data_IF_788320957934
#
_entry.id   IF_788320957934
#
_cell.length_a   1.000
_cell.length_b   1.000
_cell.length_c   1.000
_cell.angle_alpha   90.00
_cell.angle_beta   90.00
_cell.angle_gamma   90.00
#
_symmetry.space_group_name_H-M   'P 1'
#
loop_
_entity.id
_entity.type
_entity.pdbx_description
1 polymer ?
#
# COMPACT_ATOMS: atom_id res chain seq x y z
N UNK A 1 19.86 6.98 4.75
CA UNK A 1 18.45 6.76 5.58
C UNK A 1 18.47 6.15 6.25
N UNK A 2 18.16 5.78 7.77
CA UNK A 2 17.60 4.44 8.51
C UNK A 2 16.50 4.39 8.34
N UNK A 3 16.13 3.22 7.50
CA UNK A 3 14.44 3.19 7.61
C UNK A 3 14.07 1.77 8.32
N UNK A 4 12.87 2.33 9.21
CA UNK A 4 12.13 1.36 9.85
C UNK A 4 11.14 0.12 9.33
N UNK A 5 11.23 -0.84 9.35
CA UNK A 5 10.50 -1.68 8.62
C UNK A 5 9.28 -2.77 9.64
N UNK A 6 8.29 -2.59 9.87
CA UNK A 6 7.05 -3.50 10.30
C UNK A 6 7.40 -4.57 10.22
N UNK A 7 7.57 -5.38 11.73
CA UNK A 7 8.03 -6.96 12.30
C UNK A 7 6.96 -8.00 11.06
N UNK A 8 7.10 -8.53 10.30
CA UNK A 8 6.52 -9.56 9.43
C UNK A 8 5.69 -10.55 10.26
N UNK A 9 6.25 -10.66 11.62
CA UNK A 9 5.38 -12.41 12.04
C UNK A 9 3.44 -11.34 12.19
N UNK A 10 2.98 -12.76 12.16
CA UNK A 10 1.17 -12.48 12.65
C UNK A 10 1.18 -12.55 13.83
N UNK A 11 0.40 -11.81 14.20
CA UNK A 11 -0.49 -11.96 15.71
C UNK A 11 -1.74 -13.34 15.64
N UNK A 12 -1.97 -13.25 16.71
CA UNK A 12 -2.85 -14.66 17.06
C UNK A 12 -4.17 -14.56 16.20
N UNK A 13 -4.09 -13.21 15.70
CA UNK A 13 -5.99 -12.67 15.18
C UNK A 13 -4.97 -12.68 13.42
N UNK A 14 -3.63 -13.09 13.15
CA UNK A 14 -3.45 -13.37 11.43
C UNK A 14 -3.13 -11.73 11.20
N UNK A 15 -3.50 -10.82 11.79
CA UNK A 15 -2.78 -9.42 11.84
C UNK A 15 -1.09 -8.98 11.78
N UNK A 16 -0.53 -8.48 10.96
CA UNK A 16 0.85 -8.16 10.95
C UNK A 16 1.26 -7.57 12.53
N UNK A 17 2.32 -7.85 12.93
CA UNK A 17 2.82 -6.79 14.11
C UNK A 17 3.19 -5.78 13.68
N UNK A 18 2.93 -4.88 14.91
CA UNK A 18 2.72 -3.61 15.04
C UNK A 18 4.46 -2.98 15.70
N UNK A 19 4.98 -4.02 16.23
CA UNK A 19 6.67 -3.57 16.29
C UNK A 19 7.36 -3.22 15.45
N UNK A 20 8.55 -2.63 15.36
CA UNK A 20 9.80 -2.14 14.49
C UNK A 20 10.55 -2.93 14.19
N UNK A 21 11.47 -3.48 13.62
CA UNK A 21 12.70 -3.67 13.21
C UNK A 21 13.15 -3.14 13.12
N UNK A 22 14.55 -3.16 14.13
CA UNK A 22 15.51 -1.67 14.15
C UNK A 22 16.28 -2.38 12.78
N UNK A 23 17.54 -1.19 12.08
CA UNK A 23 18.19 -0.55 11.11
C UNK A 23 19.13 -1.91 10.69
N UNK A 24 18.74 -3.37 10.90
CA UNK A 24 19.47 -4.32 10.53
C UNK A 24 19.21 -4.68 9.01
N UNK A 25 18.94 -4.33 7.74
CA UNK A 25 18.92 -5.00 6.59
C UNK A 25 18.29 -6.53 6.70
N UNK A 26 18.89 -7.57 7.88
CA UNK A 26 18.85 -8.63 7.92
C UNK A 26 18.05 -9.25 8.64
N UNK A 27 17.12 -8.55 8.97
CA UNK A 27 16.10 -8.76 9.91
C UNK A 27 14.84 -8.68 9.87
N UNK A 28 13.80 -9.92 9.74
CA UNK A 28 12.31 -10.04 9.38
C UNK A 28 11.62 -10.02 10.79
N UNK A 29 12.15 -10.05 11.72
CA UNK A 29 11.72 -9.87 13.47
C UNK A 29 11.78 -8.92 13.78
N UNK A 30 10.61 -8.35 14.83
CA UNK A 30 11.06 -7.70 15.87
C UNK A 30 11.88 -8.15 17.10
N UNK A 31 12.63 -7.75 18.07
CA UNK A 31 13.08 -8.34 19.32
C UNK A 31 12.35 -9.19 20.16
N UNK A 32 11.17 -9.17 20.41
CA UNK A 32 9.85 -10.07 20.67
C UNK A 32 10.19 -11.26 19.97
N UNK A 33 9.86 -11.06 19.09
CA UNK A 33 9.84 -12.24 17.99
C UNK A 33 10.82 -13.01 17.48
N UNK A 34 12.21 -12.37 17.54
CA UNK A 34 13.07 -12.66 17.88
C UNK A 34 13.67 -13.83 18.28
N UNK A 35 13.57 -12.96 19.80
CA UNK A 35 13.56 -14.08 21.40
C UNK A 35 12.75 -15.36 21.21
N UNK A 36 11.41 -14.97 20.52
CA UNK A 36 10.92 -16.76 20.40
C UNK A 36 11.05 -17.43 20.04
N UNK A 37 11.36 -17.26 18.09
CA UNK A 37 12.67 -18.21 17.16
C UNK A 37 13.84 -18.27 18.08
N UNK A 38 14.26 -17.67 18.51
CA UNK A 38 15.17 -18.11 18.86
C UNK A 38 15.47 -19.44 20.41
N UNK A 39 14.18 -19.24 20.91
CA UNK A 39 13.71 -20.04 21.74
C UNK A 39 13.67 -21.30 21.48
N UNK A 40 13.42 -21.31 19.86
CA UNK A 40 12.50 -22.20 19.44
C UNK A 40 10.90 -22.47 19.44
N UNK A 41 10.23 -21.52 19.79
CA UNK A 41 9.35 -21.17 19.39
C UNK A 41 8.85 -21.21 17.81
N UNK A 42 7.56 -21.37 18.01
CA UNK A 42 7.24 -21.01 15.89
C UNK A 42 6.40 -19.72 15.87
N UNK A 43 7.13 -19.22 15.23
CA UNK A 43 7.02 -17.88 14.85
C UNK A 43 6.13 -17.83 13.00
N UNK A 44 4.34 -17.44 13.07
CA UNK A 44 4.04 -17.13 11.61
C UNK A 44 4.33 -15.97 11.59
N UNK A 45 4.41 -16.18 10.18
CA UNK A 45 4.12 -14.87 9.01
C UNK A 45 3.51 -14.14 8.94
N UNK A 46 2.82 -13.02 8.71
CA UNK A 46 1.51 -12.57 8.39
C UNK A 46 1.42 -12.25 6.99
N UNK A 47 -0.33 -13.11 6.76
CA UNK A 47 -0.32 -13.75 5.67
C UNK A 47 -0.40 -12.59 4.19
N UNK A 48 -0.12 -12.66 3.19
CA UNK A 48 -0.02 -12.17 1.94
C UNK A 48 -1.61 -11.64 1.65
N UNK A 49 -1.79 -10.65 1.10
CA UNK A 49 -2.67 -9.70 1.19
C UNK A 49 -3.25 -10.24 -0.23
N UNK A 50 -4.84 -10.14 0.12
CA UNK A 50 -5.96 -11.21 -1.05
C UNK A 50 -5.84 -9.85 -1.49
N UNK A 51 -6.27 -8.27 -0.83
CA UNK A 51 -6.33 -7.14 -2.12
C UNK A 51 -5.27 -6.21 -1.57
N UNK A 52 -5.35 -5.87 -2.70
CA UNK A 52 -3.75 -4.57 -2.35
C UNK A 52 -4.90 -3.20 -3.22
N UNK A 53 -4.83 -2.44 -2.19
CA UNK A 53 -5.17 -1.05 -2.94
C UNK A 53 -4.45 -0.18 -2.94
N UNK A 54 -3.88 0.37 -4.48
CA UNK A 54 -3.31 1.17 -5.17
C UNK A 54 -3.90 2.60 -5.46
N UNK A 55 -3.51 3.43 -4.33
CA UNK A 55 -4.24 4.80 -4.65
C UNK A 55 -3.03 5.70 -4.54
N UNK A 56 -3.55 7.10 -5.57
CA UNK A 56 -2.53 7.84 -6.31
C UNK A 56 -3.36 9.34 -6.06
N UNK A 57 -2.65 10.57 -6.03
CA UNK A 57 -3.34 11.79 -6.08
C UNK A 57 -3.16 12.09 -7.52
N UNK A 58 -4.66 12.79 -8.20
CA UNK A 58 -4.26 12.94 -9.61
C UNK A 58 -4.64 14.29 -9.70
N UNK A 59 -3.60 15.09 -10.49
CA UNK A 59 -4.29 16.09 -11.06
C UNK A 59 -5.24 16.72 -11.84
N UNK A 60 -5.75 17.94 -12.27
CA UNK A 60 -7.33 17.83 -12.90
C UNK A 60 -6.99 17.43 -14.51
N UNK A 61 -5.92 17.63 -15.12
CA UNK A 61 -5.95 16.80 -16.15
C UNK A 61 -5.87 15.31 -15.98
N UNK A 62 -5.32 14.71 -15.96
CA UNK A 62 -5.25 13.13 -15.55
C UNK A 62 -6.99 12.51 -14.89
N UNK A 63 -7.18 13.21 -14.39
CA UNK A 63 -9.00 12.89 -13.57
C UNK A 63 -9.78 13.49 -14.84
N UNK A 64 -9.60 14.37 -15.38
CA UNK A 64 -10.51 14.39 -16.89
C UNK A 64 -10.45 13.17 -17.63
N UNK A 65 -9.49 13.30 -17.91
CA UNK A 65 -8.63 12.09 -19.00
C UNK A 65 -9.33 10.66 -18.76
N UNK A 66 -9.37 10.45 -17.55
CA UNK A 66 -9.92 8.95 -16.91
C UNK A 66 -10.97 8.80 -16.82
N UNK A 67 -12.06 10.25 -16.55
CA UNK A 67 -13.04 10.03 -16.70
C UNK A 67 -13.73 10.07 -18.03
N UNK A 68 -13.49 10.88 -18.69
CA UNK A 68 -13.62 10.11 -20.70
C UNK A 68 -13.43 9.04 -20.74
N UNK A 69 -12.48 8.47 -20.21
CA UNK A 69 -12.63 6.63 -20.45
C UNK A 69 -13.08 5.66 -19.31
N UNK A 70 -14.30 6.35 -19.24
CA UNK A 70 -15.50 5.52 -18.56
C UNK A 70 -15.01 4.95 -17.09
N UNK A 71 -13.97 5.62 -15.99
CA UNK A 71 -13.70 5.70 -15.05
C UNK A 71 -14.57 6.57 -14.17
N UNK A 72 -15.27 5.14 -13.29
CA UNK A 72 -16.63 6.00 -12.48
C UNK A 72 -15.94 6.88 -11.17
N UNK A 73 -16.73 7.48 -10.47
CA UNK A 73 -16.28 8.37 -9.54
C UNK A 73 -17.23 7.98 -8.53
N UNK A 74 -16.44 7.40 -7.36
CA UNK A 74 -17.11 7.05 -5.67
C UNK A 74 -17.30 7.80 -4.75
N UNK A 75 -17.78 8.82 -4.13
CA UNK A 75 -18.19 9.35 -3.05
C UNK A 75 -18.00 8.18 -1.77
N UNK A 76 -17.11 8.10 -1.21
CA UNK A 76 -16.70 7.62 0.31
C UNK A 76 -17.79 8.13 1.24
N UNK A 77 -17.96 7.38 2.08
CA UNK A 77 -18.99 7.91 3.85
C UNK A 77 -17.46 8.02 4.44
N UNK A 78 -17.00 9.00 4.67
CA UNK A 78 -16.03 9.71 5.79
C UNK A 78 -16.08 9.15 6.83
N UNK A 79 -17.51 9.21 7.43
CA UNK A 79 -17.89 9.01 8.84
C UNK A 79 -17.94 7.58 9.23
N UNK A 80 -18.73 6.62 8.20
CA UNK A 80 -18.27 5.59 8.42
C UNK A 80 -17.43 4.76 8.21
N UNK A 81 -16.68 5.34 7.53
CA UNK A 81 -15.05 4.62 7.40
C UNK A 81 -14.08 5.18 9.09
N UNK A 82 -14.38 6.04 9.38
CA UNK A 82 -13.80 6.75 10.70
C UNK A 82 -13.83 5.37 11.77
N UNK A 83 -15.77 5.40 11.92
CA UNK A 83 -16.02 4.44 12.57
C UNK A 83 -15.26 3.20 12.45
N UNK A 84 -15.25 2.84 11.25
CA UNK A 84 -14.80 1.39 10.84
C UNK A 84 -13.36 0.74 11.24
N UNK A 85 -12.14 2.14 11.29
CA UNK A 85 -11.12 1.93 11.65
C UNK A 85 -11.23 1.86 12.88
N UNK A 86 -11.96 2.67 13.60
CA UNK A 86 -11.57 2.72 14.83
C UNK A 86 -12.05 1.43 15.96
N UNK A 87 -13.17 0.94 15.22
CA UNK A 87 -13.55 -0.60 15.98
C UNK A 87 -13.09 -1.37 15.33
N UNK A 88 -12.66 -1.05 14.04
CA UNK A 88 -11.28 -2.62 13.51
C UNK A 88 -9.83 -2.46 14.59
N UNK A 89 -9.58 -1.46 15.12
CA UNK A 89 -8.37 -1.12 15.81
C UNK A 89 -8.17 -2.03 16.87
N UNK A 90 -9.21 -1.45 17.85
CA UNK A 90 -9.79 -1.62 19.12
C UNK A 90 -9.98 -3.62 18.97
N UNK A 91 -10.30 -4.19 17.74
CA UNK A 91 -10.35 -5.81 17.66
C UNK A 91 -9.47 -5.72 17.92
N UNK A 92 -8.76 -5.85 17.65
CA UNK A 92 -7.15 -5.90 17.01
C UNK A 92 -5.92 -5.59 18.48
N UNK A 93 -6.70 -5.24 19.40
CA UNK A 93 -5.84 -4.37 20.76
C UNK A 93 -5.02 -3.38 20.01
N UNK A 94 -5.53 -2.49 19.43
CA UNK A 94 -4.72 -1.15 18.92
C UNK A 94 -4.95 -0.29 18.87
N UNK A 95 -4.40 1.09 19.46
CA UNK A 95 -4.51 2.52 19.35
C UNK A 95 -4.88 2.69 18.15
N UNK A 96 -6.17 3.36 17.72
CA UNK A 96 -6.53 3.78 16.25
C UNK A 96 -5.80 5.70 15.77
N UNK A 97 -5.19 6.16 17.18
CA UNK A 97 -4.87 7.93 16.48
C UNK A 97 -3.81 7.17 17.11
N UNK A 98 -2.79 5.95 17.46
CA UNK A 98 -1.27 5.79 17.68
C UNK A 98 -0.23 6.63 16.55
N UNK A 99 -0.50 6.28 15.36
CA UNK A 99 0.18 6.69 14.45
C UNK A 99 0.30 7.92 13.43
N UNK A 100 -1.11 8.62 13.01
CA UNK A 100 -1.21 9.81 12.71
C UNK A 100 -2.09 10.85 13.38
N UNK A 101 -2.56 10.47 14.69
CA UNK A 101 -3.12 11.20 15.69
C UNK A 101 -4.37 11.46 15.45
N UNK A 102 -4.42 12.18 14.08
CA UNK A 102 -5.84 12.88 13.71
C UNK A 102 -6.67 12.17 12.95
N UNK A 103 -6.20 11.07 12.48
CA UNK A 103 -7.14 10.15 11.62
C UNK A 103 -6.72 8.30 12.08
N UNK A 104 -7.78 7.95 12.05
CA UNK A 104 -7.96 6.84 12.90
C UNK A 104 -7.24 5.26 11.91
N UNK A 105 -6.34 4.70 12.44
CA UNK A 105 -5.95 3.56 11.39
C UNK A 105 -6.16 2.14 12.17
N UNK A 106 -6.25 1.30 11.44
CA UNK A 106 -6.29 0.01 12.16
C UNK A 106 -5.24 -0.73 11.53
N UNK A 107 -4.49 -0.40 10.20
CA UNK A 107 -3.46 -0.88 9.81
C UNK A 107 -1.93 -0.83 10.80
N UNK A 108 -0.82 -1.43 10.24
CA UNK A 108 0.59 -0.93 10.53
C UNK A 108 1.47 -0.78 9.08
N UNK A 109 2.04 0.13 9.27
CA UNK A 109 2.46 1.04 7.96
C UNK A 109 3.98 0.01 7.92
N UNK A 110 4.04 -0.20 6.85
CA UNK A 110 5.24 -1.41 6.51
C UNK A 110 6.41 -1.06 6.28
N UNK A 111 6.83 0.46 6.38
CA UNK A 111 8.31 1.27 6.20
C UNK A 111 7.96 2.35 6.94
N UNK A 112 7.80 2.03 8.67
CA UNK A 112 7.92 3.32 9.39
C UNK A 112 6.34 4.13 9.08
N UNK A 113 6.47 5.67 10.31
CA UNK A 113 5.33 6.39 9.78
C UNK A 113 6.01 7.38 8.43
N UNK A 114 7.47 7.06 8.17
CA UNK A 114 7.67 8.42 6.84
C UNK A 114 7.76 7.85 5.71
N UNK A 115 7.39 6.21 6.17
CA UNK A 115 7.20 5.94 4.55
C UNK A 115 8.58 5.50 3.90
N UNK A 116 8.23 5.83 2.36
CA UNK A 116 9.35 5.38 1.37
C UNK A 116 9.45 6.67 0.36
N UNK A 117 10.45 7.68 -0.11
CA UNK A 117 10.76 8.70 -1.02
C UNK A 117 11.55 8.18 -1.96
N UNK A 118 11.05 9.20 -3.37
CA UNK A 118 11.42 9.00 -4.62
C UNK A 118 11.82 7.76 -4.82
N UNK A 119 10.19 7.08 -5.24
CA UNK A 119 10.34 5.36 -5.10
C UNK A 119 9.46 5.65 -6.75
N UNK A 120 10.20 4.26 -7.30
CA UNK A 120 9.32 4.15 -8.82
C UNK A 120 8.23 2.84 -8.18
N UNK A 121 7.13 2.60 -8.59
CA UNK A 121 6.34 1.81 -8.17
C UNK A 121 5.61 0.45 -9.81
N UNK A 122 6.61 1.15 -10.49
CA UNK A 122 6.44 -0.15 -12.33
C UNK A 122 6.26 -1.07 -11.58
N UNK A 123 8.17 -1.71 -10.73
CA UNK A 123 7.94 -3.19 -10.62
C UNK A 123 7.14 -3.53 -9.52
N UNK A 124 6.35 -3.20 -8.75
CA UNK A 124 5.16 -3.64 -7.96
C UNK A 124 4.05 -3.84 -8.43
N UNK A 125 3.94 -2.91 -9.81
CA UNK A 125 2.42 -3.01 -10.49
C UNK A 125 2.89 -4.51 -11.36
N UNK A 126 4.06 -4.58 -12.03
CA UNK A 126 4.49 -6.30 -12.53
C UNK A 126 4.38 -7.19 -11.18
N UNK A 127 4.60 -7.02 -10.44
CA UNK A 127 4.74 -7.90 -9.23
C UNK A 127 3.21 -8.28 -8.69
N UNK A 128 2.39 -7.30 -8.91
CA UNK A 128 1.13 -7.63 -8.49
C UNK A 128 -0.05 -7.92 -9.72
N UNK A 129 0.45 -7.36 -11.07
CA UNK A 129 -0.25 -8.43 -12.48
C UNK A 129 0.10 -9.75 -12.38
N UNK A 130 1.39 -10.00 -11.86
CA UNK A 130 1.73 -11.91 -12.03
C UNK A 130 0.85 -12.51 -11.36
N UNK A 131 0.60 -12.12 -10.13
CA UNK A 131 -0.69 -12.59 -9.11
C UNK A 131 -1.90 -12.38 -8.68
N UNK A 132 -2.46 -11.21 -9.11
CA UNK A 132 -3.76 -10.05 -8.62
C UNK A 132 -4.46 -10.26 -10.33
N UNK A 133 -6.14 -9.90 -9.95
CA UNK A 133 -6.78 -9.24 -10.90
C UNK A 133 -7.29 -7.87 -10.52
N UNK A 134 -6.83 -7.09 -11.64
CA UNK A 134 -7.75 -5.67 -11.39
C UNK A 134 -8.94 -5.56 -11.35
N UNK A 135 -10.05 -5.53 -10.46
CA UNK A 135 -11.26 -5.90 -10.36
C UNK A 135 -11.88 -4.40 -10.01
N UNK A 136 -11.44 -3.55 -9.95
CA UNK A 136 -11.82 -2.14 -9.86
C UNK A 136 -10.99 -1.07 -10.20
N UNK A 137 -11.16 -0.04 -11.07
CA UNK A 137 -10.44 1.57 -10.86
C UNK A 137 -12.01 2.30 -10.59
N UNK A 138 -11.31 3.23 -9.55
CA UNK A 138 -12.70 4.29 -9.23
C UNK A 138 -11.77 5.89 -9.16
N UNK A 139 -12.37 6.89 -9.25
CA UNK A 139 -11.71 7.95 -8.82
C UNK A 139 -12.86 8.39 -7.19
N UNK A 140 -11.94 8.62 -6.18
CA UNK A 140 -12.84 9.29 -5.01
C UNK A 140 -11.90 10.30 -4.61
N UNK A 141 -13.09 11.55 -4.13
CA UNK A 141 -12.68 12.77 -3.44
C UNK A 141 -11.31 12.43 -2.20
N UNK A 142 -10.89 12.99 -1.79
CA UNK A 142 -10.12 13.13 -0.57
C UNK A 142 -9.84 14.31 0.41
N UNK A 143 -9.75 14.70 1.17
CA UNK A 143 -9.55 15.93 2.11
C UNK A 143 -8.19 15.92 2.45
N UNK A 144 -7.59 16.92 2.13
CA UNK A 144 -6.14 17.22 2.65
C UNK A 144 -6.25 18.76 3.53
N UNK A 145 -6.37 18.80 4.46
CA UNK A 145 -6.33 20.01 5.41
C UNK A 145 -7.81 20.38 4.45
N UNK A 146 -7.70 21.65 4.03
CA UNK A 146 -8.78 22.17 3.23
C UNK A 146 -8.67 22.06 2.05
N UNK A 147 -8.02 21.44 1.31
CA UNK A 147 -7.98 21.01 -0.12
C UNK A 147 -8.74 19.65 -0.28
N UNK A 148 -9.85 19.53 -1.72
CA UNK A 148 -10.37 18.47 -1.99
C UNK A 148 -8.91 17.80 -3.30
N UNK A 149 -9.19 16.60 -3.16
CA UNK A 149 -7.65 15.95 -4.14
C UNK A 149 -8.30 14.54 -5.08
N UNK A 150 -8.18 14.41 -5.75
CA UNK A 150 -8.84 13.81 -6.93
C UNK A 150 -8.21 12.60 -6.42
N UNK A 151 -8.32 11.37 -5.92
CA UNK A 151 -7.62 10.08 -5.92
C UNK A 151 -8.26 8.87 -6.64
N UNK A 152 -7.25 7.98 -7.76
CA UNK A 152 -7.24 7.24 -8.29
C UNK A 152 -7.19 6.44 -7.66
N UNK A 153 -8.16 5.09 -7.32
CA UNK A 153 -7.89 4.03 -6.30
C UNK A 153 -8.10 2.54 -7.82
N UNK A 154 -6.65 1.95 -7.62
CA UNK A 154 -7.05 0.60 -8.28
C UNK A 154 -7.06 -0.33 -7.10
N UNK A 155 -8.35 -1.44 -7.45
CA UNK A 155 -7.93 -2.75 -6.61
C UNK A 155 -7.57 -4.06 -7.02
N UNK A 156 -6.44 -4.67 -6.75
CA UNK A 156 -6.09 -5.62 -6.82
C UNK A 156 -6.52 -6.96 -6.03
N UNK A 157 -7.23 -7.78 -6.75
CA UNK A 157 -7.30 -9.02 -5.85
C UNK A 157 -7.15 -10.37 -6.54
N UNK A 158 -6.80 -11.08 -5.86
CA UNK A 158 -6.22 -12.77 -6.11
C UNK A 158 -8.01 -13.41 -6.08
N UNK A 159 -7.89 -13.98 -7.15
CA UNK A 159 -8.89 -14.47 -7.73
C UNK A 159 -10.20 -14.08 -8.52
N UNK A 160 -9.83 -12.91 -8.42
CA UNK A 160 -11.07 -11.66 -8.59
C UNK A 160 -11.66 -12.18 -9.95
N UNK A 161 -12.21 -10.84 -10.43
CA UNK A 161 -12.88 -11.00 -11.85
C UNK A 161 -12.16 -9.57 -12.55
N UNK A 162 -11.45 -9.59 -13.53
CA UNK A 162 -10.43 -8.43 -14.13
C UNK A 162 -11.99 -7.57 -14.78
N UNK A 163 -11.33 -6.25 -14.66
CA UNK A 163 -12.39 -5.04 -15.49
C UNK A 163 -12.28 -5.55 -17.33
N UNK A 164 -13.53 -5.46 -17.83
CA UNK A 164 -13.75 -5.14 -19.13
C UNK A 164 -12.86 -3.81 -19.90
N UNK A 165 -12.62 -2.69 -18.91
CA UNK A 165 -12.64 -1.59 -19.27
C UNK A 165 -10.79 -1.43 -19.81
N UNK A 166 -10.37 -2.12 -21.01
CA UNK A 166 -9.08 -1.68 -21.68
C UNK A 166 -8.48 -0.62 -21.44
N UNK A 167 -8.99 0.08 -22.25
CA UNK A 167 -8.21 1.36 -22.97
C UNK A 167 -8.08 2.15 -21.22
N UNK A 168 -8.72 2.40 -20.27
CA UNK A 168 -8.84 2.76 -18.75
C UNK A 168 -7.64 1.60 -18.35
N UNK A 169 -7.61 0.98 -17.84
CA UNK A 169 -6.40 -0.21 -17.45
C UNK A 169 -4.92 0.29 -18.34
N UNK A 170 -5.19 0.07 -19.42
CA UNK A 170 -4.10 0.76 -20.21
C UNK A 170 -2.84 1.88 -20.03
N UNK A 171 -4.32 3.39 -20.00
CA UNK A 171 -4.00 4.54 -19.54
C UNK A 171 -3.40 4.29 -17.87
N UNK A 172 -3.94 3.28 -17.33
CA UNK A 172 -3.73 3.51 -15.82
C UNK A 172 -2.25 3.46 -15.85
N UNK A 173 -1.96 2.03 -16.17
CA UNK A 173 -0.79 1.42 -16.19
C UNK A 173 0.42 2.28 -16.66
N UNK A 174 -0.01 2.81 -18.08
CA UNK A 174 1.17 3.81 -18.33
C UNK A 174 1.25 5.17 -17.41
N UNK A 175 0.56 5.85 -17.15
CA UNK A 175 0.71 6.88 -15.70
C UNK A 175 1.72 6.14 -14.51
N UNK A 176 1.70 4.53 -14.31
CA UNK A 176 2.24 4.03 -13.26
C UNK A 176 3.68 3.87 -13.68
N UNK A 177 4.11 3.86 -15.08
CA UNK A 177 5.14 2.85 -16.10
C UNK A 177 6.84 4.41 -15.54
N UNK A 178 5.96 5.46 -16.00
CA UNK A 178 6.96 6.75 -16.27
C UNK A 178 7.46 7.61 -15.26
N UNK A 179 6.68 7.01 -13.88
CA UNK A 179 6.76 8.21 -12.66
C UNK A 179 7.32 7.54 -11.63
N UNK A 180 8.15 8.85 -11.35
CA UNK A 180 8.50 8.83 -9.70
C UNK A 180 7.77 9.69 -9.02
N UNK A 181 7.49 8.78 -8.10
CA UNK A 181 6.84 9.11 -6.62
C UNK A 181 7.76 10.00 -5.56
N UNK A 182 7.23 11.11 -5.25
CA UNK A 182 7.91 11.89 -3.91
C UNK A 182 7.99 10.96 -2.69
N UNK A 183 6.72 10.28 -2.46
CA UNK A 183 6.28 9.70 -1.22
C UNK A 183 5.48 8.18 -1.41
N UNK A 184 5.63 7.49 -0.85
CA UNK A 184 4.64 6.21 -0.76
C UNK A 184 4.58 5.62 0.67
N UNK A 185 3.45 5.35 0.88
CA UNK A 185 3.37 4.79 2.14
C UNK A 185 2.32 3.18 1.87
N UNK A 186 2.96 2.17 2.18
CA UNK A 186 2.50 1.00 2.19
C UNK A 186 1.76 0.73 4.15
N UNK A 187 0.89 0.32 3.95
CA UNK A 187 -0.10 -0.18 5.14
C UNK A 187 -0.90 -1.59 5.28
N UNK A 188 -0.26 -2.25 6.43
CA UNK A 188 -0.76 -3.57 6.05
C UNK A 188 -2.18 -3.51 7.26
N UNK A 189 -3.58 -3.46 6.87
CA UNK A 189 -4.23 -3.72 7.75
C UNK A 189 -4.48 -4.92 8.52
N UNK A 190 -5.05 -4.94 8.93
CA UNK A 190 -5.97 -6.35 9.95
C UNK A 190 -6.96 -6.75 8.92
N UNK A 191 -7.23 -8.43 9.27
CA UNK A 191 -7.91 -9.13 8.34
C UNK A 191 -9.36 -8.17 8.53
N UNK A 192 -10.01 -8.47 7.14
CA UNK A 192 -11.63 -7.89 7.09
C UNK A 192 -12.35 -8.71 7.70
N UNK A 193 -13.70 -8.10 8.30
CA UNK A 193 -14.75 -9.03 8.70
C UNK A 193 -15.24 -10.39 7.80
N UNK A 194 -14.77 -10.45 6.78
CA UNK A 194 -14.57 -11.68 5.96
C UNK A 194 -13.30 -12.40 5.98
N UNK A 195 -12.75 -12.12 6.98
CA UNK A 195 -11.19 -12.45 7.13
C UNK A 195 -9.94 -12.52 5.78
N UNK A 196 -10.22 -11.46 4.55
CA UNK A 196 -9.04 -11.22 3.71
C UNK A 196 -7.99 -10.10 4.32
N UNK A 197 -6.94 -10.41 3.95
CA UNK A 197 -5.95 -9.27 4.03
C UNK A 197 -5.89 -8.49 3.20
N UNK A 198 -6.04 -7.26 3.80
CA UNK A 198 -5.71 -6.02 2.38
C UNK A 198 -4.63 -5.00 2.59
N UNK A 199 -3.99 -4.69 1.63
CA UNK A 199 -2.78 -3.98 1.79
C UNK A 199 -3.33 -2.43 1.39
N UNK A 200 -2.44 -1.44 1.56
CA UNK A 200 -3.31 -0.09 1.27
C UNK A 200 -1.71 0.36 0.64
N UNK A 201 -1.93 1.05 -0.72
CA UNK A 201 -0.67 1.71 -1.17
C UNK A 201 -0.80 3.18 -1.43
N UNK A 202 0.14 3.97 -0.61
CA UNK A 202 -0.82 5.77 -1.09
C UNK A 202 0.10 6.10 -1.41
N UNK A 203 0.66 6.93 -2.40
CA UNK A 203 1.42 7.92 -2.93
C UNK A 203 1.10 8.98 -3.20
N UNK A 204 1.83 10.04 -2.60
CA UNK A 204 1.45 11.40 -2.88
C UNK A 204 1.24 11.93 -4.18
N UNK A 205 2.37 12.53 -4.65
CA UNK A 205 2.76 13.57 -5.82
C UNK A 205 3.58 12.92 -7.01
N UNK A 206 3.29 12.98 -7.83
CA UNK A 206 4.06 12.30 -9.06
C UNK A 206 5.69 13.63 -8.67
N UNK A 207 6.79 13.33 -9.13
CA UNK A 207 7.94 14.03 -9.38
C UNK A 207 8.44 13.79 -10.84
N UNK A 208 8.14 14.55 -11.41
CA UNK A 208 8.25 14.81 -13.24
C UNK A 208 9.90 14.66 -13.49
N UNK A 209 10.49 15.41 -12.91
CA UNK A 209 12.15 15.96 -13.35
C UNK A 209 12.69 15.06 -12.29
N UNK A 210 12.24 13.56 -11.77
CA UNK A 210 13.32 12.97 -10.80
C UNK A 210 13.50 11.81 -11.18
N UNK A 211 14.84 11.53 -11.09
CA UNK A 211 14.34 9.59 -11.11
C UNK A 211 14.52 9.06 -9.80
N UNK A 212 13.73 8.00 -9.58
CA UNK A 212 13.96 7.31 -8.57
C UNK A 212 15.22 6.84 -7.78
N UNK A 213 14.91 7.00 -6.48
CA UNK A 213 16.01 6.14 -5.92
C UNK A 213 15.44 4.34 -5.56
N UNK A 214 14.74 4.74 -5.36
CA UNK A 214 14.20 3.27 -4.61
C UNK A 214 13.16 2.54 -5.88
N UNK A 215 12.77 1.47 -5.57
CA UNK A 215 12.14 0.42 -6.47
C UNK A 215 11.33 -0.25 -5.15
N UNK A 216 9.95 -0.06 -5.28
CA UNK A 216 8.73 -0.97 -4.17
C UNK A 216 8.62 -2.41 -4.78
N UNK A 217 9.00 -3.70 -4.29
CA UNK A 217 8.77 -4.87 -4.37
C UNK A 217 7.82 -5.26 -3.46
N UNK A 218 6.55 -6.46 -3.92
CA UNK A 218 5.53 -7.11 -3.78
C UNK A 218 6.39 -8.76 -3.71
N UNK A 219 7.12 -9.43 -2.85
CA UNK A 219 7.67 -10.50 -2.72
C UNK A 219 6.69 -11.71 -2.10
N UNK A 220 5.57 -12.50 -2.13
CA UNK A 220 5.08 -13.84 -1.16
C UNK A 220 4.47 -13.17 -0.19
N UNK A 221 3.60 -11.59 -0.82
CA UNK A 221 2.88 -10.92 0.19
C UNK A 221 4.20 -10.08 1.15
N UNK A 222 5.41 -10.13 1.22
CA UNK A 222 5.98 -9.56 1.60
C UNK A 222 6.56 -7.94 1.05
N UNK A 223 6.83 -6.61 1.50
CA UNK A 223 6.86 -5.46 0.97
C UNK A 223 8.48 -5.48 1.24
N UNK A 224 9.47 -5.01 0.14
CA UNK A 224 10.36 -4.87 0.50
C UNK A 224 11.10 -3.44 -0.13
N UNK A 225 12.47 -2.79 -0.52
CA UNK A 225 12.62 -1.52 -1.21
C UNK A 225 13.90 -1.97 -1.83
N UNK A 226 14.46 -1.83 -2.87
CA UNK A 226 15.62 -2.23 -3.70
C UNK A 226 16.55 -0.99 -4.60
N UNK A 227 16.81 -0.75 -4.21
CA UNK A 227 18.27 0.38 -5.01
C UNK A 227 17.66 0.81 -6.45
N UNK A 228 17.38 1.59 -6.70
CA UNK A 228 16.67 1.65 -8.26
C UNK A 228 17.79 1.96 -9.21
N UNK A 229 17.79 1.02 -10.50
CA UNK A 229 18.83 0.92 -11.07
C UNK A 229 18.34 1.37 -12.33
N UNK A 230 18.86 1.87 -13.31
CA UNK A 230 18.00 2.76 -14.82
C UNK A 230 18.20 1.16 -15.97
N UNK A 231 17.34 0.76 -15.92
CA UNK A 231 17.03 -0.38 -17.27
C UNK A 231 18.11 0.32 -18.21
N UNK A 232 19.07 -0.62 -18.84
CA UNK A 232 19.49 -0.54 -20.16
C UNK A 232 18.86 -1.06 -21.25
N UNK A 233 18.41 0.88 -21.62
CA UNK A 233 17.69 0.40 -23.10
C UNK A 233 18.78 0.06 -24.10
N UNK A 234 18.93 -1.33 -24.50
CA UNK A 234 19.53 -1.88 -25.37
C UNK A 234 18.86 -0.95 -26.54
N UNK A 235 19.29 -0.04 -27.42
CA UNK A 235 18.83 0.88 -28.61
C UNK A 235 19.34 -0.36 -30.33
#
# INVERSE_FOLDING_TARGET
MHMQYACTAATERNARCRHWVGDQRAKVFCSLHQQRKDAGEAVEIAPKPDVALYKFNLNGKWRDKLLELGIPEKDPDFGAKEAKHVAHAQQFGREAYAIRKEVADSGVPVFGKEGIQNVSLYETLQDLLAEYEVVDIHIRPRRDGTRWISVLVINFSHGGRSISNQPALDTTLEFLSSSCWGFCHVWANPPQDDGRIVHTINSSHREVDKQPELVLRLNGGLWSTEPYVEPELDY
#
